data_IF_241865220058
#
_entry.id   IF_241865220058
#
_cell.length_a   1.000
_cell.length_b   1.000
_cell.length_c   1.000
_cell.angle_alpha   90.00
_cell.angle_beta   90.00
_cell.angle_gamma   90.00
#
_symmetry.space_group_name_H-M   'P 1'
#
loop_
_entity.id
_entity.type
_entity.pdbx_description
1 polymer ?
#
# COMPACT_ATOMS: atom_id res chain seq x y z
N UNK A 1 -1.11 0.07 -6.49
CA UNK A 1 -0.32 -0.19 -7.42
C UNK A 1 1.26 0.71 -7.49
N UNK A 2 2.36 0.89 -7.56
CA UNK A 2 2.96 1.66 -8.27
C UNK A 2 3.69 1.93 -9.47
N UNK A 3 3.35 3.16 -10.01
CA UNK A 3 4.00 3.01 -11.37
C UNK A 3 5.05 3.68 -11.45
N UNK A 4 6.44 3.13 -11.90
CA UNK A 4 7.89 4.11 -12.36
C UNK A 4 8.04 4.20 -13.39
N UNK A 5 9.02 5.15 -13.82
CA UNK A 5 9.45 5.62 -14.44
C UNK A 5 8.36 6.35 -15.84
N UNK A 6 7.15 6.87 -15.77
CA UNK A 6 6.26 7.38 -16.26
C UNK A 6 6.43 8.71 -15.85
N UNK A 7 5.97 10.08 -16.76
CA UNK A 7 5.92 10.94 -16.51
C UNK A 7 4.39 11.52 -16.96
N UNK A 8 3.64 10.69 -17.10
CA UNK A 8 1.89 10.81 -17.55
C UNK A 8 1.00 10.07 -16.39
N UNK A 9 0.13 11.03 -15.93
CA UNK A 9 -1.09 10.54 -15.13
C UNK A 9 -1.67 9.31 -16.04
N UNK A 10 -2.42 8.31 -15.70
CA UNK A 10 -2.99 7.34 -16.13
C UNK A 10 -4.44 7.24 -15.52
N UNK A 11 -5.28 7.57 -16.50
CA UNK A 11 -6.68 8.36 -15.77
C UNK A 11 -7.72 6.79 -14.93
N UNK A 12 -7.10 6.21 -15.63
CA UNK A 12 -7.40 4.60 -14.88
C UNK A 12 -6.86 4.14 -13.66
N UNK A 13 -5.84 4.63 -13.78
CA UNK A 13 -5.30 4.37 -12.22
C UNK A 13 -5.52 4.55 -10.91
N UNK A 14 -6.03 6.29 -11.39
CA UNK A 14 -6.66 7.31 -10.36
C UNK A 14 -7.96 6.81 -9.88
N UNK A 15 -8.51 6.28 -10.29
CA UNK A 15 -10.19 5.26 -10.54
C UNK A 15 -10.03 4.85 -8.81
N UNK A 16 -11.05 5.37 -8.30
CA UNK A 16 -11.40 4.81 -6.64
C UNK A 16 -11.49 3.08 -6.78
N UNK A 17 -11.89 2.51 -8.07
CA UNK A 17 -12.45 1.09 -8.18
C UNK A 17 -12.36 0.62 -9.19
N UNK A 18 -11.30 0.51 -9.60
CA UNK A 18 -10.62 -0.69 -10.92
C UNK A 18 -11.34 -1.84 -11.26
N UNK A 19 -11.40 -1.97 -12.07
CA UNK A 19 -11.76 -3.38 -12.92
C UNK A 19 -10.43 -4.61 -12.96
N UNK A 20 -10.56 -5.46 -13.06
CA UNK A 20 -9.41 -5.89 -13.33
C UNK A 20 -8.72 -5.61 -14.86
N UNK A 21 -10.13 -5.28 -15.36
CA UNK A 21 -9.73 -4.65 -17.24
C UNK A 21 -9.15 -3.22 -17.02
N UNK A 22 -9.75 -2.61 -16.05
CA UNK A 22 -9.10 -1.33 -15.91
C UNK A 22 -6.94 -1.47 -15.18
N UNK A 23 -6.93 -2.60 -14.64
CA UNK A 23 -5.87 -2.89 -13.69
C UNK A 23 -4.73 -3.85 -15.12
N UNK A 24 -5.60 -3.98 -15.93
CA UNK A 24 -4.70 -4.66 -17.08
C UNK A 24 -4.50 -3.31 -18.25
N UNK A 25 -4.88 -2.42 -18.23
CA UNK A 25 -5.55 -1.29 -18.92
C UNK A 25 -4.22 -0.70 -18.58
N UNK A 26 -3.94 0.14 -16.77
CA UNK A 26 -2.76 0.59 -15.90
C UNK A 26 -1.71 -0.05 -16.79
N UNK A 27 -1.61 -1.25 -16.37
CA UNK A 27 0.19 -2.15 -16.62
C UNK A 27 -0.07 -1.92 -17.88
N UNK A 28 -0.81 -2.54 -19.05
CA UNK A 28 -0.46 -1.96 -20.40
C UNK A 28 -0.12 -0.17 -20.82
N UNK A 29 -0.71 0.76 -20.24
CA UNK A 29 -0.26 1.66 -20.82
C UNK A 29 1.00 2.34 -19.99
N UNK A 30 1.37 1.72 -18.76
CA UNK A 30 2.56 2.12 -17.92
C UNK A 30 3.40 1.30 -19.32
N UNK A 31 3.75 0.14 -19.73
CA UNK A 31 4.64 -0.04 -20.62
C UNK A 31 4.74 0.81 -21.81
N UNK A 32 3.52 1.62 -22.50
CA UNK A 32 4.26 2.23 -23.18
C UNK A 32 4.44 3.15 -23.34
N UNK A 33 4.30 3.89 -22.21
CA UNK A 33 5.63 4.74 -21.81
C UNK A 33 6.45 4.43 -21.31
N UNK A 34 6.86 3.34 -21.35
CA UNK A 34 8.28 2.68 -21.18
C UNK A 34 8.71 2.73 -19.50
N UNK A 35 7.70 2.61 -18.91
CA UNK A 35 7.72 1.70 -16.97
C UNK A 35 7.51 0.87 -16.65
N UNK A 36 7.46 0.69 -15.42
CA UNK A 36 7.17 -0.44 -14.81
C UNK A 36 5.94 -0.27 -13.71
N UNK A 37 4.86 -1.84 -13.71
CA UNK A 37 4.00 -1.83 -12.89
C UNK A 37 4.10 -2.50 -11.84
N UNK A 38 4.50 -2.09 -10.51
CA UNK A 38 4.72 -3.24 -9.00
C UNK A 38 3.36 -3.10 -8.04
N UNK A 39 2.87 -4.27 -7.95
CA UNK A 39 2.10 -4.47 -7.05
C UNK A 39 2.54 -3.95 -5.78
N UNK A 40 1.53 -3.47 -4.61
CA UNK A 40 2.40 -2.87 -3.27
C UNK A 40 2.04 -4.09 -2.06
N UNK A 41 2.59 -4.40 -1.67
CA UNK A 41 2.32 -4.89 -0.17
C UNK A 41 0.86 -5.72 0.27
N UNK A 42 1.35 -6.50 -0.72
CA UNK A 42 0.09 -7.80 -0.67
C UNK A 42 -0.53 -8.26 1.13
N UNK A 43 -0.06 -8.13 1.66
CA UNK A 43 0.13 -8.88 3.05
C UNK A 43 -1.21 -8.06 3.35
N UNK A 44 -0.85 -6.49 3.42
CA UNK A 44 -2.12 -5.39 3.85
C UNK A 44 -3.25 -5.90 3.33
N UNK A 45 -3.25 -6.51 2.21
CA UNK A 45 -4.59 -6.10 1.19
C UNK A 45 -5.56 -7.30 1.86
N UNK A 46 -4.59 -8.72 1.95
CA UNK A 46 -5.32 -9.61 2.80
C UNK A 46 -5.16 -9.91 3.90
N UNK A 47 -4.66 -9.32 4.88
CA UNK A 47 -5.30 -9.56 6.10
C UNK A 47 -6.48 -8.98 6.46
N UNK A 48 -6.74 -9.59 7.75
CA UNK A 48 -8.26 -9.50 8.26
C UNK A 48 -8.39 -7.98 8.84
N UNK A 49 -9.66 -7.35 8.42
CA UNK A 49 -10.10 -6.26 8.18
C UNK A 49 -10.72 -6.32 9.86
N UNK A 50 -10.27 -5.12 11.07
CA UNK A 50 -10.45 -5.17 12.15
C UNK A 50 -12.17 -4.67 12.12
N UNK A 51 -12.52 -5.63 13.30
CA UNK A 51 -14.20 -5.64 13.10
C UNK A 51 -14.56 -6.53 12.26
N UNK A 52 -14.57 -7.00 10.95
CA UNK A 52 -15.13 -7.70 10.22
C UNK A 52 -14.94 -9.30 9.58
N UNK A 53 -13.47 -9.64 10.59
CA UNK A 53 -13.36 -11.28 10.21
C UNK A 53 -13.08 -11.75 8.58
N UNK A 54 -12.85 -10.63 7.79
CA UNK A 54 -12.76 -11.12 6.42
C UNK A 54 -11.87 -10.71 6.06
N UNK A 55 -11.12 -10.72 4.98
CA UNK A 55 -9.50 -9.90 4.51
C UNK A 55 -10.34 -8.34 4.32
N UNK A 56 -9.07 -7.55 4.12
CA UNK A 56 -9.15 -5.97 3.98
C UNK A 56 -10.08 -5.58 2.60
N UNK A 57 -9.20 -6.44 1.40
CA UNK A 57 -9.49 -6.32 -0.08
C UNK A 57 -10.59 -8.24 -0.12
N UNK A 58 -11.79 -7.77 -0.16
CA UNK A 58 -12.40 -8.97 -0.54
C UNK A 58 -12.21 -9.46 -2.03
N UNK A 59 -11.97 -8.85 -2.83
CA UNK A 59 -11.83 -8.89 -4.53
C UNK A 59 -10.49 -8.45 -4.80
N UNK A 60 -9.28 -8.56 -4.28
CA UNK A 60 -7.72 -8.68 -4.75
C UNK A 60 -7.30 -9.38 -5.48
N UNK A 61 -7.18 -9.12 -6.21
CA UNK A 61 -6.45 -10.00 -7.43
C UNK A 61 -5.52 -11.20 -7.10
N UNK A 62 -5.46 -12.45 -7.31
CA UNK A 62 -4.34 -13.55 -6.50
C UNK A 62 -2.73 -12.74 -7.62
N UNK A 63 -1.86 -13.60 -6.89
CA UNK A 63 -0.42 -13.31 -8.03
C UNK A 63 -0.56 -13.15 -8.73
N UNK A 64 -1.00 -14.84 -9.40
CA UNK A 64 -1.33 -15.39 -10.49
C UNK A 64 -1.94 -14.15 -11.68
N UNK A 65 -3.04 -14.08 -11.26
CA UNK A 65 -3.82 -13.06 -11.87
C UNK A 65 -2.93 -11.70 -12.20
N UNK A 66 -2.48 -11.29 -11.12
CA UNK A 66 -1.32 -9.83 -11.64
C UNK A 66 -0.57 -10.38 -12.51
N UNK A 67 0.41 -11.54 -12.53
CA UNK A 67 1.83 -11.80 -13.79
C UNK A 67 0.92 -12.02 -14.82
N UNK A 68 -0.46 -12.80 -14.94
CA UNK A 68 -1.25 -12.53 -16.52
C UNK A 68 -1.52 -11.51 -16.73
N UNK A 69 -1.98 -10.38 -15.92
CA UNK A 69 -2.44 -9.05 -16.12
C UNK A 69 -0.99 -7.99 -16.61
N UNK A 70 0.53 -8.65 -16.77
CA UNK A 70 1.34 -8.06 -17.03
C UNK A 70 1.99 -7.46 -15.82
N UNK A 71 2.18 -7.53 -14.58
CA UNK A 71 2.95 -7.30 -13.49
C UNK A 71 3.90 -7.07 -13.57
N UNK A 72 5.22 -6.33 -13.60
CA UNK A 72 6.80 -6.36 -13.51
C UNK A 72 7.86 -7.07 -12.40
N UNK A 73 6.90 -6.57 -11.11
CA UNK A 73 7.14 -7.31 -10.01
C UNK A 73 6.44 -6.75 -8.36
N UNK A 74 6.84 -7.06 -7.57
CA UNK A 74 5.91 -7.29 -6.60
C UNK A 74 6.93 -6.76 -5.54
N UNK A 75 6.21 -5.83 -4.67
CA UNK A 75 6.89 -5.34 -2.87
C UNK A 75 6.61 -6.62 -1.78
N UNK A 76 8.39 -6.98 -1.75
CA UNK A 76 8.46 -8.00 -0.89
C UNK A 76 8.48 -7.73 0.60
N UNK A 77 8.73 -6.44 0.96
CA UNK A 77 8.74 -5.68 2.29
C UNK A 77 7.97 -4.37 2.16
N UNK A 78 7.14 -4.05 3.22
CA UNK A 78 6.45 -2.63 2.88
C UNK A 78 6.69 -2.18 4.92
N UNK A 79 6.95 -1.52 5.31
CA UNK A 79 7.18 -1.39 6.61
C UNK A 79 7.81 -2.22 7.69
N UNK A 80 7.69 -2.83 8.58
CA UNK A 80 7.92 -3.54 9.30
C UNK A 80 7.45 -5.25 8.37
N UNK A 81 7.11 -5.48 7.79
CA UNK A 81 6.25 -6.23 7.02
C UNK A 81 7.16 -7.28 6.05
N UNK A 82 7.74 -8.30 6.03
CA UNK A 82 8.83 -8.86 5.04
C UNK A 82 7.61 -10.27 4.65
N UNK A 83 6.88 -10.50 3.52
CA UNK A 83 6.10 -11.30 2.73
C UNK A 83 6.85 -12.05 1.84
N UNK A 84 7.50 -12.84 2.97
CA UNK A 84 8.04 -14.50 2.08
C UNK A 84 7.63 -15.25 1.00
N UNK A 85 6.31 -15.08 1.46
CA UNK A 85 5.14 -15.97 -0.11
C UNK A 85 5.75 -15.35 -1.37
N UNK A 86 5.29 -13.76 -1.24
CA UNK A 86 5.73 -12.99 -2.18
C UNK A 86 7.74 -13.18 -2.97
N UNK A 87 7.91 -13.14 -1.61
CA UNK A 87 9.92 -13.21 -1.96
C UNK A 87 9.93 -14.98 -2.94
N UNK A 88 9.25 -15.80 -2.37
CA UNK A 88 9.33 -16.95 -3.19
C UNK A 88 8.66 -17.20 -4.46
N UNK A 89 7.34 -16.34 -4.46
CA UNK A 89 7.07 -15.99 -5.52
C UNK A 89 7.85 -15.38 -6.86
N UNK A 90 8.36 -13.91 -6.37
CA UNK A 90 9.10 -13.05 -7.39
C UNK A 90 10.31 -14.23 -7.73
N UNK A 91 11.09 -14.58 -7.37
CA UNK A 91 11.95 -16.08 -7.55
C UNK A 91 11.58 -17.03 -8.52
N UNK A 92 10.40 -17.41 -8.26
CA UNK A 92 9.93 -18.82 -9.15
C UNK A 92 9.67 -18.06 -10.38
N UNK A 93 9.26 -17.04 -10.31
CA UNK A 93 8.59 -15.89 -11.78
C UNK A 93 9.71 -15.63 -12.15
N UNK A 94 10.93 -15.00 -12.05
CA UNK A 94 11.31 -14.20 -12.22
C UNK A 94 11.34 -12.80 -12.58
N UNK A 95 10.61 -12.26 -11.67
CA UNK A 95 9.83 -11.27 -11.65
C UNK A 95 10.77 -10.26 -11.13
N UNK A 96 10.63 -8.58 -11.17
CA UNK A 96 11.15 -7.45 -10.38
C UNK A 96 11.10 -7.61 -8.31
N UNK A 97 12.26 -7.78 -7.80
CA UNK A 97 12.18 -7.55 -6.47
C UNK A 97 12.01 -6.10 -5.81
N UNK A 98 10.76 -5.35 -5.25
CA UNK A 98 11.16 -4.44 -4.61
C UNK A 98 10.61 -4.62 -3.24
N UNK A 99 11.11 -3.31 -2.76
CA UNK A 99 10.56 -3.09 -1.04
C UNK A 99 10.60 -1.52 -0.86
N UNK A 100 9.80 -1.58 -0.25
CA UNK A 100 9.13 -0.05 -0.02
C UNK A 100 9.32 0.79 1.62
N UNK A 101 8.97 2.26 2.20
CA UNK A 101 9.17 2.17 3.60
C UNK A 101 7.63 2.71 3.39
N UNK A 102 6.72 2.69 2.67
CA UNK A 102 5.22 3.52 2.99
C UNK A 102 5.06 4.47 3.97
N UNK A 103 6.04 5.20 4.09
CA UNK A 103 6.03 6.72 5.19
C UNK A 103 5.30 7.52 5.00
N UNK A 104 4.40 7.64 5.72
CA UNK A 104 3.40 8.35 5.79
C UNK A 104 3.65 9.23 6.77
N UNK A 105 4.50 9.50 7.76
CA UNK A 105 4.90 10.49 8.86
C UNK A 105 6.13 10.42 9.17
N UNK A 106 7.01 11.75 9.24
CA UNK A 106 8.31 12.13 9.67
C UNK A 106 8.28 11.38 10.46
N UNK A 107 8.39 10.71 11.48
CA UNK A 107 8.61 9.47 12.45
C UNK A 107 8.52 8.43 12.30
N UNK A 108 8.28 7.77 11.05
CA UNK A 108 8.30 6.53 10.45
C UNK A 108 9.58 6.17 9.78
N UNK A 109 9.85 5.10 10.65
CA UNK A 109 10.69 4.05 10.41
C UNK A 109 10.65 3.60 9.04
N UNK A 110 11.98 3.75 8.18
CA UNK A 110 12.49 2.49 7.13
C UNK A 110 12.87 1.28 8.00
N UNK A 111 12.28 0.04 7.24
CA UNK A 111 12.91 -1.11 7.57
C UNK A 111 13.23 -1.76 6.47
N UNK A 112 13.22 -1.25 5.11
CA UNK A 112 13.38 -2.13 3.82
C UNK A 112 14.11 -0.85 2.78
N UNK A 113 14.73 -1.28 1.87
CA UNK A 113 15.57 -0.83 1.24
C UNK A 113 15.75 -1.47 -0.25
N UNK A 114 15.56 -1.03 -1.74
CA UNK A 114 15.71 -1.61 -2.56
C UNK A 114 16.66 -1.66 -2.68
N UNK A 115 18.36 -2.47 -3.29
CA UNK A 115 19.39 -2.34 -3.23
C UNK A 115 19.66 -2.76 -4.89
N UNK A 116 20.48 -1.81 -5.51
CA UNK A 116 20.73 -1.69 -7.01
C UNK A 116 22.13 -1.20 -7.35
N UNK A 117 22.92 -2.02 -8.09
CA UNK A 117 24.11 -1.96 -8.37
C UNK A 117 24.20 -1.10 -9.45
N UNK A 118 24.99 0.60 -9.55
CA UNK A 118 24.90 1.11 -10.38
C UNK A 118 25.97 1.18 -11.06
N UNK A 119 26.79 0.89 -10.13
CA UNK A 119 28.45 0.94 -10.67
C UNK A 119 29.32 2.15 -10.59
N UNK A 120 28.45 2.87 -9.70
CA UNK A 120 28.76 4.25 -9.29
C UNK A 120 28.23 5.44 -10.39
N UNK A 121 27.28 4.97 -11.40
CA UNK A 121 26.19 5.92 -12.87
C UNK A 121 25.16 6.25 -12.04
N UNK A 122 24.69 7.00 -11.10
CA UNK A 122 23.66 7.13 -10.47
C UNK A 122 22.91 8.11 -11.33
N UNK A 123 22.54 8.04 -12.76
CA UNK A 123 21.61 8.88 -13.17
C UNK A 123 20.71 7.58 -13.07
N UNK A 124 18.54 8.34 -14.00
CA UNK A 124 17.69 8.13 -13.51
C UNK A 124 17.77 7.10 -14.71
N UNK A 125 17.90 7.32 -15.55
CA UNK A 125 18.34 6.25 -16.96
C UNK A 125 19.34 4.95 -16.54
N UNK A 126 20.29 4.84 -15.93
CA UNK A 126 21.03 3.81 -15.08
C UNK A 126 19.97 2.90 -14.12
N UNK A 127 19.62 3.67 -12.94
CA UNK A 127 18.74 2.97 -12.01
C UNK A 127 17.31 2.33 -12.71
N UNK A 128 16.68 3.10 -13.63
CA UNK A 128 15.59 1.98 -14.44
C UNK A 128 15.93 1.12 -15.38
N UNK A 129 17.44 1.04 -15.79
CA UNK A 129 17.89 -0.29 -16.79
C UNK A 129 18.04 -0.88 -15.75
N UNK A 130 18.82 -0.87 -14.40
CA UNK A 130 18.93 -2.21 -13.66
C UNK A 130 17.66 -2.62 -13.00
N UNK A 131 16.64 -1.83 -12.67
CA UNK A 131 15.55 -2.40 -12.30
C UNK A 131 14.46 -3.15 -13.74
N UNK A 132 14.67 -2.22 -14.81
CA UNK A 132 13.90 -3.72 -16.39
C UNK A 132 15.08 -4.93 -15.96
N UNK A 133 16.35 -4.73 -15.64
CA UNK A 133 16.76 -5.96 -15.84
C UNK A 133 16.65 -7.01 -14.85
N UNK A 134 15.89 -6.58 -13.52
CA UNK A 134 15.61 -7.14 -12.35
C UNK A 134 17.19 -7.74 -11.70
N UNK A 135 17.76 -6.61 -11.77
CA UNK A 135 19.14 -6.58 -11.01
C UNK A 135 18.47 -6.16 -9.81
N UNK A 136 18.17 -5.87 -8.94
CA UNK A 136 17.76 -5.82 -7.39
C UNK A 136 18.20 -7.29 -6.53
N UNK A 137 18.68 -6.24 -5.19
CA UNK A 137 18.39 -7.17 -3.95
C UNK A 137 17.75 -6.41 -3.24
N UNK A 138 17.69 -6.51 -1.57
CA UNK A 138 17.53 -5.74 -0.66
C UNK A 138 18.17 -5.66 0.72
N UNK A 139 17.86 -5.37 1.96
CA UNK A 139 18.25 -5.11 2.77
C UNK A 139 16.56 -4.74 3.81
N UNK A 140 16.80 -5.64 4.42
CA UNK A 140 15.12 -5.51 5.36
C UNK A 140 16.27 -5.83 6.98
N UNK A 141 15.73 -4.53 7.55
CA UNK A 141 16.04 -4.88 9.06
C UNK A 141 15.14 -4.57 9.81
N UNK A 142 14.53 -5.57 10.95
CA UNK A 142 13.74 -5.41 11.53
C UNK A 142 13.55 -4.11 12.88
N UNK A 143 14.67 -3.76 12.93
CA UNK A 143 14.88 -2.53 13.86
C UNK A 143 14.23 -1.81 13.57
N UNK A 144 14.26 -1.38 12.08
CA UNK A 144 13.91 -0.05 11.15
C UNK A 144 15.12 1.00 11.38
N UNK A 145 15.00 2.02 10.61
CA UNK A 145 15.95 3.33 11.28
C UNK A 145 15.33 4.14 12.32
N UNK A 146 16.41 4.94 12.65
CA UNK A 146 15.73 5.41 13.99
C UNK A 146 14.89 6.90 13.47
N UNK A 147 13.10 6.96 14.11
CA UNK A 147 12.92 8.40 13.82
C UNK A 147 13.60 9.65 14.09
N UNK A 148 13.57 10.51 12.46
CA UNK A 148 14.47 11.53 12.43
C UNK A 148 13.80 12.94 12.77
N UNK A 149 12.32 13.25 12.95
CA UNK A 149 11.75 13.75 13.75
C UNK A 149 10.88 13.66 14.30
N UNK A 150 10.35 14.57 15.16
CA UNK A 150 9.04 14.45 16.40
C UNK A 150 8.26 15.23 15.77
N UNK A 151 6.88 15.49 14.86
CA UNK A 151 6.21 16.54 14.40
C UNK A 151 6.77 17.25 15.99
N UNK A 152 6.09 18.70 15.39
CA UNK A 152 5.89 19.75 16.70
C UNK A 152 4.43 19.69 17.32
N UNK A 153 4.27 20.00 18.45
CA UNK A 153 2.70 20.35 18.61
C UNK A 153 2.09 21.36 18.43
N UNK A 154 0.75 21.46 17.50
CA UNK A 154 0.18 22.65 17.31
C UNK A 154 -0.72 23.54 18.33
N UNK A 155 -0.45 24.31 18.47
CA UNK A 155 -0.92 25.16 19.96
C UNK A 155 -2.90 25.48 19.12
N UNK A 156 -3.22 24.86 17.78
CA UNK A 156 -3.93 24.90 16.85
C UNK A 156 -4.89 24.01 17.49
N UNK A 157 -4.05 22.92 17.36
CA UNK A 157 -5.01 21.43 17.54
C UNK A 157 -4.98 21.36 18.77
N UNK A 158 -4.42 21.75 19.51
CA UNK A 158 -4.93 21.72 21.54
C UNK A 158 -6.34 23.01 21.64
N UNK A 159 -6.22 23.88 20.83
CA UNK A 159 -7.88 25.13 20.72
C UNK A 159 -8.83 23.98 20.17
N UNK A 160 -8.81 23.36 18.87
CA UNK A 160 -9.97 22.52 18.29
C UNK A 160 -10.20 21.15 18.74
N UNK A 161 -8.93 20.56 19.56
CA UNK A 161 -9.28 19.27 19.78
C UNK A 161 -10.20 19.13 20.65
N UNK A 162 -10.60 20.15 21.85
CA UNK A 162 -12.07 19.70 23.39
C UNK A 162 -13.23 19.15 22.66
N UNK A 163 -13.87 19.71 21.56
CA UNK A 163 -14.96 19.05 21.02
C UNK A 163 -15.26 17.95 20.26
N UNK A 164 -13.42 17.64 19.35
CA UNK A 164 -13.73 16.29 18.64
C UNK A 164 -13.48 14.88 20.03
N UNK A 165 -12.49 15.80 21.46
CA UNK A 165 -12.62 14.95 22.35
C UNK A 165 -13.45 14.60 23.15
N UNK A 166 -14.59 15.17 23.37
CA UNK A 166 -16.25 15.14 23.50
C UNK A 166 -17.03 14.73 22.62
N UNK A 167 -16.53 14.58 21.38
CA UNK A 167 -17.60 13.89 20.11
C UNK A 167 -17.17 12.38 20.32
N UNK A 168 -15.47 12.00 21.04
CA UNK A 168 -14.78 10.84 20.91
C UNK A 168 -15.30 10.04 22.16
N UNK A 169 -15.67 10.79 23.12
CA UNK A 169 -16.09 10.25 24.65
C UNK A 169 -17.73 9.89 24.27
N UNK A 170 -18.49 10.86 23.64
CA UNK A 170 -19.64 10.13 23.23
C UNK A 170 -19.83 8.67 22.30
N UNK A 171 -18.65 8.27 21.45
CA UNK A 171 -18.54 7.86 20.72
C UNK A 171 -18.33 6.26 21.83
N UNK A 172 -18.29 6.37 23.06
CA UNK A 172 -18.45 5.23 24.11
C UNK A 172 -19.86 4.61 24.27
N UNK A 173 -20.60 5.29 23.19
CA UNK A 173 -22.31 4.63 23.49
C UNK A 173 -21.93 4.12 22.22
N UNK A 174 -21.76 4.13 21.08
CA UNK A 174 -21.67 3.53 20.24
C UNK A 174 -20.33 2.94 19.23
N UNK A 175 -20.79 2.20 18.48
CA UNK A 175 -19.15 1.73 17.49
C UNK A 175 -20.13 2.05 15.75
N UNK A 176 -19.39 2.83 15.17
CA UNK A 176 -19.83 3.06 13.97
C UNK A 176 -18.84 2.20 13.39
N UNK A 177 -18.87 1.44 12.47
CA UNK A 177 -18.04 0.91 11.63
C UNK A 177 -18.46 1.12 9.76
N UNK A 178 -17.70 1.71 9.54
CA UNK A 178 -18.44 2.00 7.94
C UNK A 178 -17.27 1.35 6.93
N UNK A 179 -16.61 0.13 7.13
CA UNK A 179 -16.18 -0.56 6.34
C UNK A 179 -14.74 -0.18 5.86
N UNK A 180 -13.87 -1.05 5.53
CA UNK A 180 -12.51 -0.43 4.55
C UNK A 180 -12.93 -0.28 3.53
N UNK A 181 -12.65 0.64 2.46
CA UNK A 181 -12.46 1.71 1.37
C UNK A 181 -12.44 0.49 0.85
N UNK A 182 -13.12 0.30 -0.46
CA UNK A 182 -13.07 -0.82 -1.83
C UNK A 182 -12.34 -0.60 -2.65
N UNK A 183 -11.40 -1.33 -3.49
CA UNK A 183 -11.26 -1.24 -4.83
C UNK A 183 -11.95 -1.94 -6.04
N UNK A 184 -12.90 -2.53 -5.51
CA UNK A 184 -13.91 -3.13 -6.21
C UNK A 184 -14.60 -2.51 -7.06
N UNK A 185 -14.60 -2.92 -8.35
CA UNK A 185 -15.54 -2.19 -9.48
C UNK A 185 -16.81 -2.02 -9.21
N UNK A 186 -17.39 -2.87 -8.15
CA UNK A 186 -18.76 -2.53 -7.65
C UNK A 186 -19.29 -1.19 -7.27
N UNK A 187 -18.20 -0.90 -6.70
CA UNK A 187 -18.18 0.56 -5.71
C UNK A 187 -18.57 0.27 -4.51
N UNK A 188 -18.51 1.29 -3.71
CA UNK A 188 -19.08 1.22 -1.79
C UNK A 188 -17.71 0.67 -1.03
N UNK A 189 -18.07 0.43 0.23
CA UNK A 189 -17.41 -0.44 1.18
C UNK A 189 -16.72 -2.07 0.61
N UNK A 190 -15.52 -2.25 0.99
CA UNK A 190 -15.19 -4.00 1.20
C UNK A 190 -16.37 -4.33 1.88
N UNK A 191 -16.79 -3.85 3.25
CA UNK A 191 -17.53 -4.49 4.34
C UNK A 191 -18.74 -3.78 4.24
N UNK A 192 -20.04 -4.73 4.77
CA UNK A 192 -20.91 -3.94 5.25
C UNK A 192 -21.05 -2.74 6.34
N UNK A 193 -21.49 -1.49 6.37
CA UNK A 193 -21.74 -0.81 7.37
C UNK A 193 -22.46 -1.10 8.51
N UNK A 194 -22.23 -1.18 9.91
CA UNK A 194 -22.91 -1.21 11.03
C UNK A 194 -22.62 0.19 11.99
N UNK A 195 -23.69 0.32 12.96
CA UNK A 195 -23.61 0.90 13.70
C UNK A 195 -24.40 -0.07 15.03
N UNK A 196 -23.86 -0.55 15.92
CA UNK A 196 -23.72 -0.75 17.32
C UNK A 196 -23.90 0.06 18.18
N UNK A 197 -25.14 0.18 18.75
CA UNK A 197 -25.07 0.87 20.10
C UNK A 197 -25.27 0.26 21.29
N UNK A 198 -24.39 0.89 22.43
CA UNK A 198 -23.99 0.21 23.52
C UNK A 198 -25.08 0.64 24.56
N UNK A 199 -26.38 0.28 24.57
CA UNK A 199 -27.65 0.79 25.03
C UNK A 199 -27.22 0.39 26.85
N UNK A 200 -26.62 -0.30 27.17
CA UNK A 200 -26.40 -0.71 28.55
C UNK A 200 -25.32 0.52 29.36
N UNK A 201 -24.84 1.03 28.31
CA UNK A 201 -24.14 2.18 29.07
C UNK A 201 -24.93 3.58 29.23
N UNK A 202 -26.14 3.67 28.39
CA UNK A 202 -27.28 4.45 28.52
C UNK A 202 -27.74 4.07 30.03
N UNK A 203 -27.74 5.06 30.77
CA UNK A 203 -29.24 4.78 32.12
C UNK A 203 -30.51 4.55 31.29
#
# INVERSE_FOLDING_TARGET
>A
MNLIGINETIDFAIKKWPTDDELRQTIARTHELGGLAIINHIPWSNTTEYGYELPRMQNHPSREQLVDMGLDGIEIANGGTLDTISLKFVQDHNLLLMTGADVHYPDSNAFSWTILNTNGNRTMDNIMAQLKARRTSFLFDPTGTQPLAYPPESSLYFKTAPPTLLGQLFQMFWIDQTGMYSFSPTGGSCHPEYLTIRWQLIG
#
